data_IF_013372681443
#
_entry.id   IF_013372681443
#
_cell.length_a   1.000
_cell.length_b   1.000
_cell.length_c   1.000
_cell.angle_alpha   90.00
_cell.angle_beta   90.00
_cell.angle_gamma   90.00
#
_symmetry.space_group_name_H-M   'P 1'
#
loop_
_entity.id
_entity.type
_entity.pdbx_description
1 polymer ?
#
# COMPACT_ATOMS: atom_id res chain seq x y z
N UNK A 1 -35.68 -37.38 -50.75
CA UNK A 1 -35.01 -36.63 -49.97
C UNK A 1 -35.32 -35.16 -49.37
N UNK A 2 -34.89 -34.67 -48.39
CA UNK A 2 -35.25 -33.50 -47.57
C UNK A 2 -34.14 -33.57 -46.85
N UNK A 3 -33.09 -32.59 -47.16
CA UNK A 3 -32.15 -31.99 -46.72
C UNK A 3 -32.29 -31.23 -45.35
N UNK A 4 -31.95 -31.54 -44.22
CA UNK A 4 -32.36 -30.34 -43.50
C UNK A 4 -31.24 -29.91 -43.14
N UNK A 5 -30.99 -28.31 -43.07
CA UNK A 5 -29.56 -27.56 -42.90
C UNK A 5 -29.80 -27.12 -41.46
N UNK A 6 -29.05 -28.03 -40.53
CA UNK A 6 -28.57 -27.87 -39.23
C UNK A 6 -27.85 -26.33 -39.19
N UNK A 7 -28.51 -24.85 -38.99
CA UNK A 7 -27.61 -23.81 -38.74
C UNK A 7 -27.60 -23.54 -37.26
N UNK A 8 -25.96 -24.27 -37.02
CA UNK A 8 -25.12 -23.96 -35.60
C UNK A 8 -24.90 -22.24 -35.00
N UNK A 9 -25.99 -21.82 -34.48
CA UNK A 9 -25.27 -20.73 -34.00
C UNK A 9 -24.39 -21.03 -32.69
N UNK A 10 -23.31 -20.87 -33.59
CA UNK A 10 -22.26 -20.16 -32.26
C UNK A 10 -22.23 -19.10 -31.68
N UNK A 11 -22.57 -18.74 -30.53
CA UNK A 11 -22.16 -18.24 -29.60
C UNK A 11 -21.20 -17.97 -29.23
N UNK A 12 -20.39 -16.89 -29.76
CA UNK A 12 -19.00 -16.54 -29.23
C UNK A 12 -19.14 -15.34 -28.03
N UNK A 13 -18.44 -16.35 -27.44
CA UNK A 13 -18.64 -15.29 -25.99
C UNK A 13 -17.57 -14.28 -25.94
N UNK A 14 -17.55 -13.44 -26.25
CA UNK A 14 -16.56 -12.37 -25.92
C UNK A 14 -16.35 -12.00 -24.55
N UNK A 15 -15.14 -12.66 -24.02
CA UNK A 15 -14.19 -12.45 -22.77
C UNK A 15 -14.09 -10.91 -23.07
N UNK A 16 -15.06 -9.91 -22.67
CA UNK A 16 -14.26 -8.36 -22.58
C UNK A 16 -13.33 -8.66 -21.80
N UNK A 17 -11.96 -8.41 -21.71
CA UNK A 17 -10.72 -8.41 -20.73
C UNK A 17 -11.34 -6.97 -19.87
N UNK A 18 -11.64 -7.21 -18.86
CA UNK A 18 -11.89 -5.95 -17.69
C UNK A 18 -10.09 -5.32 -17.67
N UNK A 19 -9.72 -4.81 -18.41
CA UNK A 19 -8.83 -4.10 -18.10
C UNK A 19 -8.68 -3.19 -16.80
N UNK A 20 -8.80 -3.66 -15.61
CA UNK A 20 -8.68 -2.78 -14.67
C UNK A 20 -7.71 -2.00 -14.61
N UNK A 21 -7.71 -0.67 -14.46
CA UNK A 21 -6.92 0.70 -14.40
C UNK A 21 -6.05 -0.36 -13.00
N UNK A 22 -4.53 0.11 -13.04
CA UNK A 22 -3.61 -0.76 -11.97
C UNK A 22 -2.53 0.61 -12.12
N UNK A 23 -2.10 0.79 -10.87
CA UNK A 23 -0.66 1.81 -10.39
C UNK A 23 -0.99 2.15 -9.22
N UNK A 24 0.14 2.24 -9.06
CA UNK A 24 0.68 2.93 -7.01
C UNK A 24 2.24 3.98 -7.01
N UNK A 25 2.15 4.50 -6.10
CA UNK A 25 3.33 5.27 -5.69
C UNK A 25 4.50 3.46 -5.14
N UNK A 26 5.66 3.83 -5.35
CA UNK A 26 6.90 2.88 -5.78
C UNK A 26 7.89 3.26 -4.44
N UNK A 27 7.96 5.00 -4.44
CA UNK A 27 9.02 5.52 -3.49
C UNK A 27 8.19 6.97 -3.13
N UNK A 28 8.18 7.00 -1.99
CA UNK A 28 8.69 6.67 -1.01
C UNK A 28 8.13 4.92 -1.07
N UNK A 29 8.49 4.02 -0.02
CA UNK A 29 7.74 2.89 -0.23
C UNK A 29 6.31 2.52 0.40
N UNK A 30 5.56 2.29 -0.20
CA UNK A 30 3.87 2.10 0.27
C UNK A 30 4.04 1.36 1.19
N UNK A 31 2.40 1.28 2.30
CA UNK A 31 2.22 0.49 2.99
C UNK A 31 1.79 -0.68 2.35
N UNK A 32 2.18 -1.85 3.24
CA UNK A 32 2.03 -3.67 2.86
C UNK A 32 0.81 -3.72 2.83
N UNK A 33 -0.03 -4.58 2.27
CA UNK A 33 -0.85 -5.16 2.48
C UNK A 33 -0.96 -5.74 3.76
N UNK A 34 -0.83 -5.32 5.39
CA UNK A 34 -0.71 -6.59 6.23
C UNK A 34 -1.21 -7.49 6.70
N UNK A 35 -1.26 -8.43 7.57
CA UNK A 35 -1.71 -9.21 8.07
C UNK A 35 -3.65 -8.82 8.63
N UNK A 36 -3.26 -7.57 9.92
CA UNK A 36 -4.33 -6.53 10.01
C UNK A 36 -5.29 -6.08 9.11
N UNK A 37 -4.93 -5.91 7.82
CA UNK A 37 -6.07 -5.36 6.81
C UNK A 37 -6.90 -6.71 6.09
N UNK A 38 -5.91 -7.79 6.68
CA UNK A 38 -6.36 -9.27 5.42
C UNK A 38 -7.63 -9.64 6.31
N UNK A 39 -6.99 -9.44 7.76
CA UNK A 39 -8.64 -9.61 9.13
C UNK A 39 -9.85 -8.66 8.78
N UNK A 40 -9.25 -7.87 8.55
CA UNK A 40 -10.61 -6.32 8.71
C UNK A 40 -11.28 -5.89 6.76
N UNK A 41 -10.93 -6.73 6.17
CA UNK A 41 -11.23 -6.19 4.63
C UNK A 41 -12.61 -6.74 4.60
N UNK A 42 -12.98 -7.56 5.08
CA UNK A 42 -13.85 -8.95 5.00
C UNK A 42 -13.62 -9.59 3.85
N UNK A 43 -14.81 -9.21 2.62
CA UNK A 43 -14.92 -10.09 1.60
C UNK A 43 -13.46 -9.98 0.38
N UNK A 44 -12.82 -8.76 0.90
CA UNK A 44 -11.34 -8.52 0.03
C UNK A 44 -9.92 -9.52 0.48
N UNK A 45 -10.09 -10.17 1.92
CA UNK A 45 -9.49 -10.89 2.50
C UNK A 45 -8.50 -11.79 1.60
N UNK A 46 -9.48 -12.63 0.51
CA UNK A 46 -9.09 -13.54 -0.36
C UNK A 46 -7.83 -13.28 -1.70
N UNK A 47 -8.23 -11.54 -1.48
CA UNK A 47 -7.61 -10.99 -2.69
C UNK A 47 -6.04 -10.90 -2.94
N UNK A 48 -5.35 -10.81 -3.59
CA UNK A 48 -4.14 -11.08 -3.97
C UNK A 48 -3.72 -9.62 -3.74
N UNK A 49 -2.52 -9.56 -3.35
CA UNK A 49 -1.59 -8.58 -2.68
C UNK A 49 -1.70 -7.36 -3.95
N UNK A 50 -1.08 -7.51 -5.27
CA UNK A 50 -1.39 -6.91 -6.44
C UNK A 50 -2.14 -6.34 -6.59
N UNK A 51 -3.66 -7.16 -6.79
CA UNK A 51 -4.92 -6.45 -6.74
C UNK A 51 -5.37 -5.58 -5.56
N UNK A 52 -4.74 -5.81 -4.42
CA UNK A 52 -5.37 -5.06 -3.41
C UNK A 52 -4.49 -3.72 -3.16
N UNK A 53 -3.32 -3.63 -4.15
CA UNK A 53 -2.54 -1.86 -4.07
C UNK A 53 -2.89 -1.73 -5.14
N UNK A 54 -3.05 -2.26 -6.29
CA UNK A 54 -3.02 -1.54 -7.74
C UNK A 54 -4.42 -1.38 -8.48
N UNK A 55 -5.40 -1.55 -8.07
CA UNK A 55 -7.07 -1.42 -8.15
C UNK A 55 -7.19 -0.55 -7.76
N UNK A 56 -8.37 0.34 -9.05
CA UNK A 56 -9.27 1.71 -7.99
C UNK A 56 -9.75 0.90 -7.06
N UNK A 57 -9.78 1.74 -6.32
CA UNK A 57 -10.70 1.53 -4.96
C UNK A 57 -12.19 1.51 -4.87
N UNK A 58 -12.68 1.87 -5.69
CA UNK A 58 -13.95 1.72 -6.00
C UNK A 58 -14.43 0.63 -6.64
N UNK A 59 -13.89 -0.23 -7.43
CA UNK A 59 -13.65 -1.76 -7.68
C UNK A 59 -13.64 -2.16 -6.91
N UNK A 60 -12.73 -1.87 -6.02
CA UNK A 60 -12.49 -2.99 -4.84
C UNK A 60 -13.94 -2.69 -3.95
N UNK A 61 -14.45 -1.45 -3.20
CA UNK A 61 -15.50 -1.29 -2.91
C UNK A 61 -16.70 -1.92 -3.07
N UNK A 62 -16.83 -2.22 -4.68
CA UNK A 62 -17.67 -2.90 -5.38
C UNK A 62 -18.21 -4.02 -5.08
N UNK A 63 -17.12 -4.77 -3.94
CA UNK A 63 -16.91 -6.29 -3.41
C UNK A 63 -17.37 -6.52 -2.43
N UNK A 64 -17.92 -5.59 -1.48
CA UNK A 64 -18.54 -5.93 -0.38
C UNK A 64 -19.96 -6.95 -0.39
N UNK A 65 -19.51 -8.01 0.86
CA UNK A 65 -20.38 -8.88 0.94
C UNK A 65 -20.91 -8.82 2.46
N UNK A 66 -22.56 -9.40 2.00
CA UNK A 66 -23.47 -9.14 3.12
C UNK A 66 -23.00 -10.36 4.07
N UNK A 67 -22.21 -11.54 4.03
CA UNK A 67 -21.61 -12.48 4.98
C UNK A 67 -20.52 -12.35 5.08
N UNK A 68 -19.81 -11.64 4.50
CA UNK A 68 -18.39 -11.41 5.03
C UNK A 68 -18.30 -9.74 4.99
N UNK A 69 -18.61 -9.77 6.14
CA UNK A 69 -18.26 -8.07 6.44
C UNK A 69 -16.67 -7.35 6.98
N UNK A 70 -16.77 -6.36 6.11
CA UNK A 70 -15.43 -5.73 6.87
C UNK A 70 -16.11 -5.66 8.12
N UNK A 71 -14.84 -5.14 9.40
CA UNK A 71 -14.79 -4.78 10.35
C UNK A 71 -15.42 -3.16 10.57
N UNK A 72 -15.43 -3.11 11.57
CA UNK A 72 -16.32 -1.41 12.13
C UNK A 72 -15.64 -0.08 11.71
N UNK A 73 -14.28 -0.51 11.92
CA UNK A 73 -13.19 0.36 11.67
C UNK A 73 -12.72 0.50 10.21
N UNK A 74 -13.04 -0.73 9.27
CA UNK A 74 -12.33 -0.63 7.98
C UNK A 74 -12.85 0.08 7.09
N UNK A 75 -12.55 0.94 6.17
CA UNK A 75 -12.86 1.90 5.34
C UNK A 75 -11.51 1.59 3.96
N UNK A 76 -12.09 1.24 2.86
CA UNK A 76 -11.53 1.36 1.19
C UNK A 76 -11.02 2.55 1.11
N UNK A 77 -12.39 3.14 1.53
CA UNK A 77 -12.10 5.19 1.06
C UNK A 77 -11.77 5.76 1.77
N UNK A 78 -10.87 5.00 2.76
CA UNK A 78 -10.38 6.22 4.10
C UNK A 78 -8.91 7.39 3.43
N UNK A 79 -8.93 7.24 1.99
CA UNK A 79 -8.24 8.25 1.14
C UNK A 79 -6.57 7.22 1.01
N UNK A 80 -6.37 6.11 2.29
CA UNK A 80 -5.19 5.46 1.76
C UNK A 80 -5.81 3.89 1.46
N UNK A 81 -6.65 2.94 1.14
CA UNK A 81 -6.48 2.43 0.31
C UNK A 81 -7.14 0.97 1.37
N UNK A 82 -7.78 2.24 2.40
CA UNK A 82 -8.30 1.18 3.55
C UNK A 82 -6.88 0.60 4.18
N UNK A 83 -5.90 0.91 4.05
CA UNK A 83 -4.28 0.75 5.02
C UNK A 83 -4.45 2.26 5.90
N UNK A 84 -3.77 1.38 6.98
CA UNK A 84 -3.35 2.21 8.01
C UNK A 84 -2.03 2.09 8.74
N UNK A 85 -1.52 3.48 9.33
CA UNK A 85 -0.08 3.23 10.28
C UNK A 85 -0.46 1.99 11.04
N UNK A 86 0.77 1.15 10.63
CA UNK A 86 0.95 0.21 11.92
C UNK A 86 2.48 -0.28 12.06
N UNK A 87 3.29 -0.12 13.44
CA UNK A 87 4.42 -0.22 13.86
C UNK A 87 5.64 -0.54 12.96
N UNK A 88 5.24 -2.44 12.43
CA UNK A 88 5.94 -2.76 11.43
C UNK A 88 5.95 -1.98 9.67
N UNK A 89 5.52 -1.12 9.60
CA UNK A 89 5.45 -0.27 8.53
C UNK A 89 6.98 -0.03 8.10
N UNK A 90 7.39 0.41 7.37
CA UNK A 90 8.43 1.32 6.31
C UNK A 90 8.32 2.89 6.56
N UNK A 91 8.91 3.54 7.61
CA UNK A 91 9.21 4.74 7.73
C UNK A 91 10.00 5.64 7.19
N UNK A 92 9.71 6.70 5.84
CA UNK A 92 11.07 6.80 5.46
C UNK A 92 10.73 8.34 6.31
N UNK A 93 11.99 8.77 6.28
CA UNK A 93 12.43 10.50 6.68
C UNK A 93 12.94 11.00 5.91
N UNK A 94 12.13 12.07 6.02
CA UNK A 94 12.37 13.10 5.01
C UNK A 94 12.51 14.71 5.70
N UNK A 95 13.09 15.94 5.06
CA UNK A 95 13.64 16.69 5.58
C UNK A 95 12.94 17.96 5.30
N UNK A 96 12.09 18.91 5.85
CA UNK A 96 11.57 19.68 5.35
C UNK A 96 12.19 20.88 4.33
N UNK A 97 11.45 21.33 3.29
CA UNK A 97 12.87 22.42 2.00
C UNK A 97 13.71 21.53 1.37
N UNK A 98 13.58 20.28 1.33
CA UNK A 98 14.77 19.53 0.77
C UNK A 98 14.07 18.61 -0.43
N UNK A 99 14.40 18.75 -1.39
CA UNK A 99 13.79 17.71 -2.36
C UNK A 99 13.95 16.13 -2.38
N UNK A 100 13.06 15.41 -2.34
CA UNK A 100 12.82 14.22 -2.72
C UNK A 100 12.43 13.28 -3.79
N UNK A 101 12.80 12.17 -3.76
CA UNK A 101 12.21 11.30 -5.04
C UNK A 101 11.08 10.95 -5.03
N UNK A 102 9.96 10.93 -5.68
CA UNK A 102 8.93 10.19 -6.49
C UNK A 102 9.01 9.08 -7.21
N UNK A 103 8.62 8.28 -6.93
CA UNK A 103 8.39 7.11 -8.21
C UNK A 103 7.07 6.42 -8.03
N UNK A 104 6.49 5.72 -9.86
CA UNK A 104 5.61 5.32 -9.35
C UNK A 104 5.26 3.93 -10.80
N UNK A 105 4.34 3.62 -10.73
CA UNK A 105 4.40 1.99 -12.02
C UNK A 105 2.62 2.20 -12.01
N UNK A 106 2.40 2.81 -13.63
CA UNK A 106 1.33 2.72 -14.26
C UNK A 106 1.39 1.34 -15.35
N UNK A 107 0.73 0.59 -14.60
CA UNK A 107 0.30 -0.95 -15.66
C UNK A 107 -0.94 -0.88 -16.68
N UNK A 108 -2.01 0.16 -16.29
CA UNK A 108 -2.86 0.44 -17.16
C UNK A 108 -3.32 2.06 -17.23
N UNK A 109 -2.80 2.71 -18.10
CA UNK A 109 -2.92 3.99 -18.41
C UNK A 109 -4.53 4.55 -18.71
N UNK A 110 -5.09 5.87 -17.27
CA UNK A 110 -6.15 6.31 -17.44
C UNK A 110 -5.96 7.86 -17.36
N UNK A 111 -6.69 8.59 -18.33
CA UNK A 111 -5.83 10.15 -18.65
C UNK A 111 -6.85 10.52 -16.76
N UNK A 112 -5.93 11.08 -16.28
CA UNK A 112 -6.36 11.93 -14.93
C UNK A 112 -5.74 12.64 -14.71
N UNK A 113 -5.89 13.01 -13.19
CA UNK A 113 -5.03 14.17 -12.15
C UNK A 113 -4.45 13.13 -11.25
N UNK A 114 -2.86 13.74 -10.90
CA UNK A 114 -2.53 12.91 -9.98
C UNK A 114 -1.88 14.16 -8.79
N UNK A 115 -2.15 13.89 -7.90
CA UNK A 115 -1.80 14.97 -6.57
C UNK A 115 -0.92 14.19 -5.51
N UNK A 116 -0.06 14.74 -5.08
CA UNK A 116 1.17 14.31 -4.01
C UNK A 116 0.51 15.35 -3.12
N UNK A 117 0.72 14.69 -1.59
CA UNK A 117 0.02 15.59 -0.39
C UNK A 117 0.72 14.72 1.11
N UNK A 118 1.33 15.69 1.72
CA UNK A 118 0.91 15.18 2.76
C UNK A 118 -0.48 15.25 3.60
N UNK A 119 -0.54 13.67 4.17
CA UNK A 119 -1.85 13.89 4.87
C UNK A 119 -1.67 13.23 6.41
N UNK A 120 -2.59 13.09 7.28
CA UNK A 120 -2.85 13.13 8.56
C UNK A 120 -4.00 12.01 8.92
N UNK A 121 -3.76 11.17 9.88
CA UNK A 121 -4.76 10.61 10.23
C UNK A 121 -5.90 11.33 11.29
N UNK A 122 -7.42 11.12 10.97
CA UNK A 122 -7.96 11.54 11.84
C UNK A 122 -9.44 10.78 11.97
N UNK A 123 -9.42 10.13 13.37
CA UNK A 123 -10.09 8.83 13.39
C UNK A 123 -12.01 9.55 14.26
N UNK A 124 -13.10 9.38 13.65
CA UNK A 124 -14.23 9.34 14.23
C UNK A 124 -14.70 8.33 15.66
N UNK A 125 -16.24 8.56 15.87
CA UNK A 125 -16.13 8.42 17.32
C UNK A 125 -16.57 6.69 17.25
N UNK A 126 -16.26 6.09 15.88
CA UNK A 126 -16.78 4.94 15.56
C UNK A 126 -14.91 3.92 15.25
N UNK A 127 -14.28 4.67 15.71
CA UNK A 127 -12.77 4.39 15.52
C UNK A 127 -12.05 4.09 13.87
N UNK A 128 -12.77 4.52 12.94
CA UNK A 128 -12.37 4.63 11.56
C UNK A 128 -11.82 5.71 11.18
N UNK A 129 -10.34 5.26 10.65
CA UNK A 129 -9.26 6.07 10.42
C UNK A 129 -9.53 6.60 8.66
N UNK A 130 -9.48 8.21 8.51
CA UNK A 130 -9.33 8.50 7.25
C UNK A 130 -8.20 9.63 7.32
N UNK A 131 -7.85 9.91 5.91
CA UNK A 131 -6.40 10.63 6.13
C UNK A 131 -7.29 12.45 5.28
N UNK A 132 -6.63 13.16 5.96
CA UNK A 132 -6.75 14.31 5.29
C UNK A 132 -5.64 15.18 4.72
N UNK A 133 -5.63 15.87 3.61
CA UNK A 133 -4.58 16.61 3.09
C UNK A 133 -3.91 17.70 4.05
N UNK A 134 -2.62 18.13 4.04
CA UNK A 134 -2.24 19.16 5.36
C UNK A 134 -1.73 19.49 4.75
N UNK A 135 -1.21 19.07 3.49
CA UNK A 135 -0.36 20.44 1.96
C UNK A 135 -0.25 19.52 0.97
N UNK A 136 -0.62 20.01 -0.22
CA UNK A 136 -0.46 19.52 -1.51
C UNK A 136 1.31 19.88 -2.26
N UNK A 137 2.20 19.04 -2.30
CA UNK A 137 3.34 18.70 -2.73
C UNK A 137 3.44 19.03 -4.25
N UNK A 138 2.67 18.11 -5.16
CA UNK A 138 3.00 18.36 -6.46
C UNK A 138 1.26 17.99 -7.28
N UNK A 139 1.21 18.53 -8.04
CA UNK A 139 0.21 18.41 -9.04
C UNK A 139 0.28 18.11 -10.53
N UNK A 140 -0.13 16.92 -10.84
CA UNK A 140 0.48 16.85 -12.68
C UNK A 140 -0.57 16.24 -13.36
N UNK A 141 -0.70 17.29 -14.31
CA UNK A 141 -2.00 17.18 -14.88
C UNK A 141 -2.00 17.98 -16.31
N UNK A 142 -1.89 16.82 -17.14
CA UNK A 142 -2.71 15.02 -17.37
C UNK A 142 -1.47 14.52 -16.81
N UNK A 143 -2.20 13.61 -16.01
CA UNK A 143 -1.46 12.27 -15.49
C UNK A 143 -1.48 10.85 -16.27
N UNK A 144 -0.67 9.73 -16.58
CA UNK A 144 -1.34 8.64 -16.91
C UNK A 144 -1.70 8.68 -18.16
N UNK A 145 -1.22 9.98 -19.58
CA UNK A 145 -1.87 9.65 -20.86
C UNK A 145 -1.68 8.69 -21.92
N UNK A 146 -0.33 7.87 -21.05
CA UNK A 146 0.23 6.80 -22.51
C UNK A 146 0.86 6.29 -21.19
N UNK A 147 1.76 4.97 -21.84
CA UNK A 147 2.35 4.02 -21.60
C UNK A 147 3.75 4.00 -21.22
N UNK A 148 4.34 5.69 -21.73
CA UNK A 148 5.52 5.56 -21.83
C UNK A 148 5.87 7.51 -20.78
N UNK A 149 4.79 7.40 -20.18
CA UNK A 149 4.99 8.67 -19.15
C UNK A 149 5.98 8.54 -18.23
N UNK A 150 6.27 9.50 -17.54
CA UNK A 150 7.72 9.79 -16.87
C UNK A 150 7.32 8.67 -15.49
N UNK A 151 8.29 8.03 -14.75
CA UNK A 151 7.58 6.92 -14.15
C UNK A 151 8.17 7.88 -12.67
N UNK A 152 8.79 8.69 -12.28
CA UNK A 152 9.06 9.71 -10.99
C UNK A 152 8.98 10.92 -11.39
N UNK A 153 9.20 11.28 -10.26
CA UNK A 153 9.21 13.43 -9.98
C UNK A 153 10.26 13.44 -8.61
N UNK A 154 10.31 14.83 -8.48
CA UNK A 154 10.78 15.18 -7.42
C UNK A 154 9.45 16.26 -6.51
N UNK A 155 9.39 15.80 -5.52
CA UNK A 155 8.63 16.63 -4.75
C UNK A 155 9.26 17.14 -3.42
N UNK A 156 9.03 18.33 -2.36
CA UNK A 156 9.85 19.14 -1.07
C UNK A 156 8.14 19.00 -0.39
N UNK A 157 8.77 18.69 0.55
CA UNK A 157 7.90 19.29 1.71
C UNK A 157 7.88 20.70 2.34
N UNK A 158 7.01 21.51 2.36
CA UNK A 158 7.21 23.07 2.71
C UNK A 158 7.66 22.55 4.17
N UNK A 159 8.11 23.93 4.92
CA UNK A 159 8.56 24.30 6.32
C UNK A 159 7.48 24.40 6.98
N UNK A 160 6.17 24.95 6.45
CA UNK A 160 5.49 24.80 7.19
C UNK A 160 4.25 23.67 7.86
N UNK A 161 4.60 22.75 6.99
CA UNK A 161 3.81 21.37 7.52
C UNK A 161 4.51 20.82 8.98
N UNK A 162 3.77 21.05 9.86
CA UNK A 162 4.20 20.81 11.11
C UNK A 162 3.80 19.46 11.98
N UNK A 163 4.12 18.91 13.01
CA UNK A 163 3.39 17.20 13.62
C UNK A 163 3.54 16.56 12.79
N UNK A 164 4.52 16.41 12.06
CA UNK A 164 4.88 14.92 11.26
C UNK A 164 6.39 14.30 12.11
N UNK A 165 6.40 14.99 13.14
CA UNK A 165 7.82 14.36 13.57
C UNK A 165 7.97 12.59 14.31
N UNK A 166 6.68 11.71 14.20
CA UNK A 166 7.03 10.57 14.98
C UNK A 166 5.99 9.82 13.72
N UNK A 167 6.46 8.87 13.36
CA UNK A 167 5.92 7.54 13.05
C UNK A 167 4.93 7.45 13.07
N UNK A 168 3.37 7.58 12.34
CA UNK A 168 2.28 7.16 11.94
C UNK A 168 1.37 8.74 11.98
N UNK A 169 2.12 9.88 12.32
CA UNK A 169 1.55 11.11 12.73
C UNK A 169 1.22 11.41 11.68
N UNK A 170 1.77 11.69 10.41
CA UNK A 170 1.98 11.46 8.94
C UNK A 170 2.10 10.86 7.66
N UNK A 171 1.45 10.52 6.17
CA UNK A 171 2.00 9.73 5.38
C UNK A 171 2.01 10.72 4.01
N UNK A 172 2.84 10.40 3.54
CA UNK A 172 2.62 11.12 1.89
C UNK A 172 1.30 9.81 1.27
N UNK A 173 0.53 10.55 0.38
CA UNK A 173 -0.37 10.17 -0.38
C UNK A 173 -0.20 10.55 -1.85
N UNK A 174 0.28 9.57 -2.46
CA UNK A 174 0.04 9.79 -3.93
C UNK A 174 -1.51 9.22 -4.28
N UNK A 175 -2.52 10.28 -4.64
CA UNK A 175 -3.79 10.13 -5.01
C UNK A 175 -3.68 10.23 -6.35
N UNK A 176 -3.77 9.56 -7.52
CA UNK A 176 -4.39 9.37 -8.81
C UNK A 176 -6.28 9.36 -9.31
N UNK A 177 -6.63 10.24 -9.57
CA UNK A 177 -7.67 9.93 -10.21
C UNK A 177 -7.90 10.08 -11.66
N UNK A 178 -9.15 9.26 -12.33
CA UNK A 178 -9.58 9.83 -13.42
C UNK A 178 -11.02 9.60 -13.67
N UNK A 179 -11.51 11.15 -14.50
CA UNK A 179 -12.87 11.36 -14.46
C UNK A 179 -13.12 10.09 -15.37
N UNK A 180 -12.43 10.21 -16.96
CA UNK A 180 -12.75 9.49 -18.11
C UNK A 180 -13.10 7.96 -17.52
N UNK A 181 -12.41 7.46 -16.59
CA UNK A 181 -12.64 5.98 -15.69
C UNK A 181 -13.57 5.85 -14.99
N UNK A 182 -13.78 6.74 -13.56
CA UNK A 182 -14.49 7.10 -12.68
C UNK A 182 -13.72 6.78 -11.65
N UNK A 183 -12.24 6.24 -11.49
CA UNK A 183 -11.40 5.68 -10.92
C UNK A 183 -10.49 6.34 -10.39
N UNK A 184 -10.24 5.46 -8.93
CA UNK A 184 -9.10 6.52 -8.28
C UNK A 184 -8.03 4.98 -7.54
N UNK A 185 -6.97 5.85 -7.46
CA UNK A 185 -5.91 4.84 -7.03
C UNK A 185 -5.16 5.79 -6.08
N UNK A 186 -5.49 5.91 -4.65
CA UNK A 186 -4.36 6.37 -3.81
C UNK A 186 -3.38 5.02 -3.05
N UNK A 187 -1.96 5.75 -3.01
CA UNK A 187 -1.29 4.96 -2.24
C UNK A 187 -0.65 5.75 -1.08
N UNK A 188 -0.14 5.26 0.14
CA UNK A 188 -0.02 5.80 1.04
C UNK A 188 1.45 5.22 1.47
N UNK A 189 2.40 6.09 1.74
CA UNK A 189 3.46 5.95 2.30
C UNK A 189 4.18 6.82 3.85
N UNK A 190 4.38 6.34 4.95
CA UNK A 190 4.39 6.42 6.06
C UNK A 190 5.67 7.51 5.82
N UNK A 191 5.54 8.42 6.60
CA UNK A 191 7.05 9.43 6.86
C UNK A 191 7.20 10.20 8.14
N UNK A 192 8.36 10.73 8.47
CA UNK A 192 8.68 11.59 9.43
C UNK A 192 9.23 12.75 8.62
N UNK A 193 8.70 13.95 9.22
CA UNK A 193 9.24 15.54 8.66
C UNK A 193 10.21 15.74 9.56
N UNK A 194 11.46 15.92 9.32
CA UNK A 194 12.53 16.99 10.15
C UNK A 194 12.59 18.30 9.24
N UNK A 195 13.23 19.16 10.61
CA UNK A 195 12.75 20.53 9.99
C UNK A 195 11.90 21.31 9.71
N UNK A 196 10.98 20.84 10.05
CA UNK A 196 9.21 21.46 10.24
C UNK A 196 9.68 22.34 11.48
N UNK A 197 8.72 23.53 11.23
CA UNK A 197 8.82 24.43 11.91
C UNK A 197 9.89 25.67 12.53
N UNK A 198 10.33 25.91 11.31
CA UNK A 198 11.23 26.67 11.30
C UNK A 198 10.81 28.34 11.64
N UNK A 199 11.20 28.93 13.45
CA UNK A 199 11.26 30.18 13.94
C UNK A 199 12.48 30.83 12.43
N UNK A 200 11.96 31.73 12.03
CA UNK A 200 13.14 32.65 11.61
C UNK A 200 13.83 33.16 12.39
N UNK A 201 15.11 32.27 12.66
CA UNK A 201 16.48 31.98 13.38
C UNK A 201 17.34 32.97 12.10
N UNK A 202 17.32 34.07 12.38
CA UNK A 202 18.67 34.75 11.58
C UNK A 202 19.85 34.24 12.29
N UNK A 203 20.80 33.74 11.19
CA UNK A 203 22.04 32.92 11.09
C UNK A 203 23.28 34.05 11.47
N UNK A 204 24.01 34.26 12.76
CA UNK A 204 25.09 35.03 12.30
C UNK A 204 26.49 35.01 11.81
N UNK A 205 26.64 35.46 10.66
CA UNK A 205 27.60 35.09 9.98
C UNK A 205 28.96 35.42 10.81
N UNK A 206 29.03 33.93 11.02
CA UNK A 206 30.74 34.29 11.66
C UNK A 206 31.76 33.73 10.83
N UNK A 207 32.21 34.40 9.92
CA UNK A 207 33.39 34.37 8.84
C UNK A 207 34.89 34.13 9.56
N UNK A 208 35.17 32.62 9.51
CA UNK A 208 36.89 32.00 9.33
C UNK A 208 37.02 31.12 8.79
N UNK A 209 38.05 31.75 8.05
CA UNK A 209 39.14 30.77 6.75
C UNK A 209 40.36 30.75 7.70
N UNK A 210 40.79 29.36 6.75
CA UNK A 210 41.84 28.24 8.01
C UNK A 210 42.81 28.80 7.90
N UNK A 211 43.73 27.67 9.36
CA UNK A 211 45.18 27.73 9.14
C UNK A 211 45.22 26.53 9.66
N UNK A 212 46.48 25.95 9.23
CA UNK A 212 46.97 24.35 8.99
C UNK A 212 48.26 24.20 10.52
N UNK A 213 48.08 22.54 10.42
CA UNK A 213 49.17 22.26 10.78
C UNK A 213 49.62 21.63 11.76
N UNK A 214 49.76 20.31 11.93
CA UNK A 214 50.64 19.39 13.34
C UNK A 214 50.73 19.42 14.99
N UNK A 215 50.96 19.13 15.57
CA UNK A 215 51.61 17.23 15.22
C UNK A 215 50.97 16.15 16.36
N UNK A 216 51.09 15.13 16.08
CA UNK A 216 50.93 13.91 16.53
C UNK A 216 51.58 13.86 18.19
N UNK A 217 50.57 13.06 19.17
CA UNK A 217 51.78 12.22 19.97
C UNK A 217 50.89 10.76 20.03
N UNK A 218 51.59 9.79 19.97
CA UNK A 218 51.56 7.71 20.42
C UNK A 218 51.35 7.60 21.44
N UNK A 219 50.93 6.50 22.51
CA UNK A 219 51.54 5.17 22.74
C UNK A 219 50.10 4.62 23.88
N UNK A 220 49.91 3.24 23.82
CA UNK A 220 49.34 3.04 24.13
C UNK A 220 48.86 1.39 25.22
N UNK A 221 48.40 0.19 24.89
CA UNK A 221 47.03 -0.32 25.47
C UNK A 221 47.09 -0.88 26.67
N UNK A 222 45.61 -1.20 27.32
CA UNK A 222 45.39 -1.77 28.26
C UNK A 222 44.75 -3.43 27.69
N UNK A 223 45.36 -4.50 28.21
CA UNK A 223 44.99 -6.08 28.17
C UNK A 223 44.24 -6.03 29.38
N UNK A 224 42.65 -6.97 29.21
CA UNK A 224 42.53 -8.27 29.37
C UNK A 224 42.01 -8.08 30.35
N UNK A 225 40.41 -8.85 30.35
CA UNK A 225 40.44 -10.00 30.66
C UNK A 225 38.73 -10.56 30.78
N UNK A 226 38.46 -11.69 30.19
CA UNK A 226 37.71 -12.82 29.83
C UNK A 226 38.69 -14.47 30.64
N UNK A 227 37.46 -15.16 31.59
CA UNK A 227 36.43 -15.32 31.35
C UNK A 227 35.22 -16.20 31.98
N UNK A 228 34.07 -16.49 31.56
CA UNK A 228 33.21 -17.88 32.20
C UNK A 228 32.07 -18.20 31.18
N UNK A 229 32.58 -18.96 30.81
CA UNK A 229 31.32 -20.32 30.24
C UNK A 229 30.35 -20.69 31.37
N UNK A 230 29.02 -21.12 30.51
CA UNK A 230 28.08 -21.68 31.17
C UNK A 230 27.01 -22.07 30.14
N UNK A 231 27.22 -23.40 29.19
CA UNK A 231 25.99 -24.74 29.70
C UNK A 231 24.67 -24.35 28.91
N UNK A 232 24.55 -24.71 27.36
CA UNK A 232 23.38 -25.14 26.54
C UNK A 232 23.01 -26.37 27.31
N UNK A 233 21.78 -26.64 27.51
CA UNK A 233 20.95 -27.87 26.98
C UNK A 233 20.24 -28.48 26.17
N UNK A 234 21.00 -29.58 25.44
CA UNK A 234 20.40 -30.05 24.71
C UNK A 234 20.12 -31.22 25.22
N UNK A 235 18.08 -31.61 24.44
CA UNK A 235 17.45 -33.08 25.36
C UNK A 235 16.06 -32.55 24.26
N UNK A 236 15.68 -33.48 23.34
CA UNK A 236 15.62 -34.89 22.65
C UNK A 236 13.85 -34.44 22.49
N UNK A 237 14.08 -35.20 20.43
CA UNK A 237 12.57 -35.23 20.18
C UNK A 237 11.85 -36.82 20.59
N UNK A 238 11.07 -36.91 20.45
CA UNK A 238 10.72 -38.28 19.95
C UNK A 238 9.57 -37.97 19.13
N UNK A 239 9.66 -38.82 18.05
CA UNK A 239 9.11 -39.43 16.64
C UNK A 239 7.95 -40.53 17.12
N UNK A 240 6.51 -40.48 17.06
CA UNK A 240 6.20 -41.71 16.61
C UNK A 240 4.79 -40.97 16.05
N UNK A 241 4.68 -41.01 14.51
CA UNK A 241 3.61 -42.53 13.70
C UNK A 241 2.18 -42.12 14.54
N UNK A 242 1.32 -41.44 13.41
CA UNK A 242 0.47 -42.57 13.00
C UNK A 242 -0.70 -41.84 12.05
N UNK A 243 -0.70 -42.30 10.52
CA UNK A 243 -2.01 -42.31 9.74
C UNK A 243 -3.23 -41.80 10.30
N UNK A 244 -4.54 -41.33 9.80
CA UNK A 244 -5.22 -41.59 9.14
C UNK A 244 -5.83 -41.04 8.11
N UNK A 245 -5.87 -41.54 7.03
CA UNK A 245 -6.78 -41.02 5.50
C UNK A 245 -8.43 -40.98 5.74
N UNK A 246 -9.00 -40.25 5.74
CA UNK A 246 -10.44 -40.28 5.36
C UNK A 246 -10.98 -39.24 4.32
N UNK A 247 -11.16 -39.59 3.50
CA UNK A 247 -11.89 -38.96 2.21
C UNK A 247 -13.39 -38.19 2.43
N UNK A 248 -13.98 -37.81 2.30
CA UNK A 248 -15.10 -37.18 2.47
C UNK A 248 -15.53 -36.32 1.20
N UNK A 249 -15.67 -36.65 0.34
CA UNK A 249 -16.50 -36.71 -1.03
C UNK A 249 -17.49 -35.04 -1.03
N UNK A 250 -17.36 -34.51 -2.04
CA UNK A 250 -17.75 -33.72 -2.52
C UNK A 250 -19.50 -33.78 -3.08
N UNK A 251 -20.33 -33.42 -2.07
CA UNK A 251 -21.95 -33.69 -2.20
C UNK A 251 -23.06 -32.69 -2.40
N UNK A 252 -22.52 -31.56 -2.53
CA UNK A 252 -23.57 -30.63 -2.52
C UNK A 252 -23.58 -29.76 -4.26
N UNK A 253 -22.59 -30.04 -4.77
CA UNK A 253 -22.41 -29.61 -6.65
C UNK A 253 -23.52 -30.29 -7.42
N UNK A 254 -24.22 -30.97 -6.71
CA UNK A 254 -25.07 -31.77 -7.98
C UNK A 254 -26.68 -31.65 -7.48
N UNK A 255 -26.97 -31.10 -6.89
CA UNK A 255 -29.00 -30.90 -6.52
C UNK A 255 -29.49 -29.46 -6.63
N UNK A 256 -28.33 -28.19 -7.46
CA UNK A 256 -29.63 -27.34 -8.33
C UNK A 256 -29.05 -27.37 -9.48
N UNK A 257 -28.92 -28.52 -10.43
CA UNK A 257 -29.35 -28.49 -11.68
C UNK A 257 -30.40 -29.14 -11.64
N UNK A 258 -31.29 -30.14 -11.07
CA UNK A 258 -32.54 -30.56 -11.30
C UNK A 258 -33.83 -29.90 -10.90
N UNK A 259 -33.56 -28.55 -10.31
CA UNK A 259 -34.83 -27.38 -10.47
C UNK A 259 -35.21 -26.55 -11.34
N UNK A 260 -34.48 -26.69 -12.42
CA UNK A 260 -34.17 -25.87 -13.70
C UNK A 260 -35.51 -26.35 -14.78
N UNK A 261 -35.54 -27.65 -14.71
CA UNK A 261 -35.89 -28.48 -15.66
C UNK A 261 -37.56 -28.43 -15.76
N UNK A 262 -38.22 -28.41 -14.48
CA UNK A 262 -39.72 -27.77 -14.44
C UNK A 262 -40.44 -26.49 -14.31
N UNK A 263 -39.70 -25.71 -14.67
CA UNK A 263 -40.78 -23.92 -15.01
C UNK A 263 -40.91 -24.18 -16.57
N UNK A 264 -40.86 -24.83 -17.65
CA UNK A 264 -41.28 -24.69 -18.87
C UNK A 264 -41.96 -26.17 -19.18
N UNK A 265 -42.93 -25.96 -19.33
CA UNK A 265 -44.10 -26.88 -19.77
C UNK A 265 -45.43 -26.23 -19.80
#
# INVERSE_FOLDING_TARGET
MKIATLSSLVAAMVLLPTANGHGQMTKPAPRPISQQYRADCGALSGAGDQELQYAPVELLSSRAQADRPAAPTFNIMNGCRGTVYETNNTVTELTAGTPFDVEWVIQAPHPGTMVLSVVKPSTDSKGVITYESVAELLTIDPFAENTNDATSTTAMIPTSVTGCGSAGDCALQFYWHSDLASQTYPTCADIVVTGSGGSSGQTPITTTVPNATAATTTSPPTTTETPATTETPSTTSPISDANTESTVVSEKCTRRQRKLKTIRD
#
